data_IF_116071767219
#
_entry.id   IF_116071767219
#
_cell.length_a   1.000
_cell.length_b   1.000
_cell.length_c   1.000
_cell.angle_alpha   90.00
_cell.angle_beta   90.00
_cell.angle_gamma   90.00
#
_symmetry.space_group_name_H-M   'P 1'
#
loop_
_entity.id
_entity.type
_entity.pdbx_description
1 polymer ?
#
# COMPACT_ATOMS: atom_id res chain seq x y z
N UNK A 1 12.50 -18.91 6.50
CA UNK A 1 11.02 -18.35 7.51
C UNK A 1 10.41 -17.06 6.97
N UNK A 2 9.24 -17.47 6.50
CA UNK A 2 8.25 -16.27 6.00
C UNK A 2 8.20 -15.56 6.75
N UNK A 3 7.99 -14.58 6.57
CA UNK A 3 7.82 -13.28 7.14
C UNK A 3 6.56 -13.05 7.86
N UNK A 4 6.20 -12.67 9.09
CA UNK A 4 4.48 -12.36 9.24
C UNK A 4 3.73 -11.90 8.18
N UNK A 5 2.82 -11.64 7.92
CA UNK A 5 1.71 -10.81 6.84
C UNK A 5 1.07 -9.63 8.00
N UNK A 6 1.39 -8.93 7.42
CA UNK A 6 0.70 -7.15 8.14
C UNK A 6 -0.25 -6.79 7.17
N UNK A 7 -1.70 -6.69 7.79
CA UNK A 7 -2.53 -6.06 7.52
C UNK A 7 -2.73 -4.57 7.74
N UNK A 8 -3.44 -3.60 6.68
CA UNK A 8 -3.31 -2.12 7.09
C UNK A 8 -3.80 -1.51 6.75
N UNK A 9 -4.81 -0.40 7.17
CA UNK A 9 -5.81 0.22 6.53
C UNK A 9 -5.44 1.09 5.34
N UNK A 10 -6.03 0.94 4.62
CA UNK A 10 -5.70 1.47 3.07
C UNK A 10 -7.03 2.68 2.51
N UNK A 11 -6.72 3.98 2.73
CA UNK A 11 -7.76 4.82 2.24
C UNK A 11 -7.76 5.48 0.77
N UNK A 12 -8.67 5.25 0.03
CA UNK A 12 -8.34 4.73 -1.53
C UNK A 12 -8.40 6.72 -2.13
N UNK A 13 -7.67 7.08 -2.84
CA UNK A 13 -7.24 8.68 -3.36
C UNK A 13 -8.06 8.43 -4.28
N UNK A 14 -7.57 7.43 -5.44
CA UNK A 14 -7.98 7.67 -6.96
C UNK A 14 -7.67 6.17 -7.28
N UNK A 15 -8.17 5.45 -8.53
CA UNK A 15 -7.99 4.08 -9.11
C UNK A 15 -7.50 4.63 -10.66
N UNK A 16 -6.68 3.92 -11.34
CA UNK A 16 -5.63 4.03 -12.34
C UNK A 16 -5.54 2.64 -12.72
N UNK A 17 -5.30 2.62 -14.49
CA UNK A 17 -4.56 1.52 -15.34
C UNK A 17 -3.21 1.12 -15.06
N UNK A 18 -2.26 1.44 -13.96
CA UNK A 18 -0.86 1.49 -14.13
C UNK A 18 -0.62 1.59 -12.87
N UNK A 19 -0.04 0.47 -12.13
CA UNK A 19 0.77 1.10 -10.71
C UNK A 19 1.52 2.20 -11.07
N UNK A 20 2.62 2.34 -11.88
CA UNK A 20 3.24 3.72 -12.15
C UNK A 20 2.41 4.52 -11.86
N UNK A 21 1.00 4.54 -12.97
CA UNK A 21 0.25 6.20 -12.74
C UNK A 21 -0.59 6.18 -11.26
N UNK A 22 -0.75 5.10 -10.67
CA UNK A 22 -0.96 5.18 -9.48
C UNK A 22 -0.10 5.66 -8.51
N UNK A 23 1.31 5.38 -8.36
CA UNK A 23 2.43 5.73 -7.59
C UNK A 23 3.05 7.60 -8.15
N UNK A 24 2.67 7.72 -8.80
CA UNK A 24 3.13 9.14 -9.53
C UNK A 24 1.66 9.87 -8.90
N UNK A 25 0.60 9.46 -8.96
CA UNK A 25 -0.40 10.45 -8.47
C UNK A 25 -0.29 10.18 -7.27
N UNK A 26 0.20 9.28 -6.44
CA UNK A 26 0.36 9.83 -5.04
C UNK A 26 2.07 10.59 -4.73
N UNK A 27 2.43 10.95 -5.68
CA UNK A 27 3.89 12.26 -5.66
C UNK A 27 4.98 11.77 -5.62
N UNK A 28 4.66 10.24 -5.63
CA UNK A 28 6.26 9.36 -5.86
C UNK A 28 6.72 9.98 -7.03
N UNK A 29 8.22 9.93 -7.06
CA UNK A 29 9.41 10.34 -8.10
C UNK A 29 8.89 9.48 -9.48
N UNK A 30 9.21 9.93 -10.60
CA UNK A 30 8.47 8.67 -11.39
C UNK A 30 9.82 7.79 -11.87
N UNK A 31 10.93 8.04 -11.67
CA UNK A 31 11.97 7.27 -11.12
C UNK A 31 11.90 6.03 -10.49
N UNK A 32 11.70 6.36 -9.02
CA UNK A 32 11.43 6.28 -7.83
C UNK A 32 10.23 4.80 -8.22
N UNK A 33 9.49 5.25 -9.07
CA UNK A 33 8.02 4.43 -9.18
C UNK A 33 8.63 2.77 -9.96
N UNK A 34 9.49 3.39 -11.15
CA UNK A 34 10.05 2.39 -12.21
C UNK A 34 10.83 1.46 -11.17
N UNK A 35 11.58 1.78 -10.47
CA UNK A 35 12.72 0.95 -9.60
C UNK A 35 11.52 0.00 -8.54
N UNK A 36 10.53 0.73 -8.08
CA UNK A 36 9.59 0.03 -7.21
C UNK A 36 8.73 -1.08 -7.91
N UNK A 37 8.29 -0.86 -8.99
CA UNK A 37 7.45 -1.52 -9.45
C UNK A 37 8.49 -3.01 -10.13
N UNK A 38 9.48 -2.86 -10.67
CA UNK A 38 10.70 -3.30 -11.00
C UNK A 38 11.25 -4.31 -9.90
N UNK A 39 11.40 -3.83 -9.14
CA UNK A 39 11.85 -4.41 -7.12
C UNK A 39 10.52 -5.59 -7.02
N UNK A 40 9.19 -4.99 -7.45
CA UNK A 40 8.43 -6.07 -6.67
C UNK A 40 8.45 -7.55 -7.33
N UNK A 41 8.37 -7.26 -8.72
CA UNK A 41 8.40 -8.41 -9.82
C UNK A 41 9.90 -9.29 -9.67
N UNK A 42 10.93 -8.85 -8.63
CA UNK A 42 12.25 -9.25 -8.50
C UNK A 42 11.70 -10.48 -7.13
N UNK A 43 11.07 -9.84 -6.22
CA UNK A 43 10.48 -10.93 -4.81
C UNK A 43 9.72 -11.91 -5.36
N UNK A 44 9.59 -12.45 -6.67
CA UNK A 44 8.06 -13.32 -6.54
C UNK A 44 6.65 -12.75 -6.50
N UNK A 45 7.02 -11.81 -6.13
CA UNK A 45 5.97 -10.73 -5.83
C UNK A 45 5.03 -10.27 -6.81
N UNK A 46 4.13 -11.02 -7.65
CA UNK A 46 3.93 -10.47 -9.39
C UNK A 46 3.05 -9.00 -8.99
N UNK A 47 2.84 -9.09 -10.50
CA UNK A 47 1.82 -8.04 -10.61
C UNK A 47 0.70 -7.32 -9.49
N UNK A 48 0.42 -8.31 -8.77
CA UNK A 48 -0.85 -7.90 -7.82
C UNK A 48 -0.53 -8.50 -6.58
N UNK A 49 1.04 -7.50 -6.33
CA UNK A 49 1.63 -6.93 -5.07
C UNK A 49 1.29 -5.60 -4.21
N UNK A 50 1.00 -5.33 -3.50
CA UNK A 50 1.01 -4.23 -2.87
C UNK A 50 2.75 -3.50 -2.62
N UNK A 51 2.54 -1.99 -3.41
CA UNK A 51 3.39 -1.07 -3.32
C UNK A 51 3.34 -0.35 -2.27
N UNK A 52 4.33 -0.16 -1.24
CA UNK A 52 3.99 0.61 0.11
C UNK A 52 5.47 1.26 0.04
N UNK A 53 5.11 2.52 0.05
CA UNK A 53 6.32 3.52 0.38
C UNK A 53 5.94 5.31 1.24
N UNK A 54 7.13 6.04 1.41
CA UNK A 54 6.82 7.15 2.04
C UNK A 54 6.88 8.36 1.39
N UNK A 55 6.13 9.28 0.93
CA UNK A 55 6.46 10.28 0.19
C UNK A 55 6.73 11.49 1.11
N UNK A 56 7.30 12.61 0.08
CA UNK A 56 7.88 13.89 1.34
C UNK A 56 7.06 14.49 1.73
N UNK A 57 7.29 14.31 3.11
CA UNK A 57 6.41 15.01 4.33
C UNK A 57 6.02 13.80 5.16
N UNK A 58 6.33 12.32 4.95
CA UNK A 58 6.37 11.55 6.29
C UNK A 58 4.93 10.72 6.06
N UNK A 59 4.48 10.70 4.78
CA UNK A 59 3.38 10.51 4.31
C UNK A 59 3.25 8.55 4.41
N UNK A 60 3.09 7.66 4.72
CA UNK A 60 2.90 6.50 4.05
C UNK A 60 1.98 6.55 2.66
N UNK A 61 2.19 5.98 1.62
CA UNK A 61 1.63 5.72 0.70
C UNK A 61 1.00 4.45 -0.32
N UNK A 62 0.41 3.69 -0.19
CA UNK A 62 0.35 2.30 -1.15
C UNK A 62 -0.64 2.19 -2.15
N UNK A 63 -0.17 1.83 -2.97
CA UNK A 63 -0.44 1.22 -4.81
C UNK A 63 -0.95 -0.32 -4.12
N UNK A 64 -2.35 -0.64 -4.41
CA UNK A 64 -2.85 -1.54 -4.04
C UNK A 64 -3.41 -2.14 -5.16
N UNK A 65 -3.77 -3.32 -6.20
CA UNK A 65 -4.13 -3.84 -7.11
C UNK A 65 -5.29 -3.87 -6.84
N UNK A 66 -6.63 -3.71 -7.36
CA UNK A 66 -7.85 -3.61 -7.75
C UNK A 66 -8.03 -4.90 -8.92
N UNK A 67 -9.65 -5.90 -8.94
CA UNK A 67 -10.34 -6.12 -9.98
C UNK A 67 -9.76 -5.69 -11.50
N UNK A 68 -9.86 -6.62 -12.45
CA UNK A 68 -9.36 -6.57 -13.99
C UNK A 68 -8.24 -5.67 -14.40
N UNK A 69 -7.11 -5.60 -13.44
CA UNK A 69 -5.82 -5.11 -13.56
C UNK A 69 -5.72 -3.65 -13.53
N UNK A 70 -6.67 -2.94 -12.78
CA UNK A 70 -6.58 -2.04 -12.26
C UNK A 70 -5.80 -1.30 -10.84
N UNK A 71 -5.33 -0.23 -10.31
CA UNK A 71 -4.75 -0.07 -9.28
C UNK A 71 -5.27 0.83 -8.37
N UNK A 72 -5.39 0.94 -6.94
CA UNK A 72 -6.07 2.11 -6.22
C UNK A 72 -4.77 2.49 -5.80
N UNK A 73 -4.29 3.88 -5.87
CA UNK A 73 -3.76 5.05 -5.24
C UNK A 73 -4.27 5.58 -4.03
N UNK A 74 -3.68 4.65 -2.76
CA UNK A 74 -3.93 4.89 -1.47
C UNK A 74 -3.15 5.43 -0.10
N UNK A 75 -3.68 6.57 0.38
CA UNK A 75 -3.38 6.87 2.06
C UNK A 75 -3.30 5.84 2.41
N UNK A 76 -1.83 5.11 3.00
CA UNK A 76 -1.30 4.21 3.54
C UNK A 76 -1.58 4.38 5.17
N UNK A 77 -2.30 3.39 6.26
CA UNK A 77 -2.07 3.70 7.89
C UNK A 77 -1.00 2.46 8.38
N UNK A 78 -0.13 1.80 7.94
CA UNK A 78 1.04 0.80 8.28
C UNK A 78 1.02 0.85 9.70
N UNK A 79 1.08 1.83 10.75
CA UNK A 79 1.32 1.95 12.06
C UNK A 79 0.21 1.76 12.38
N UNK A 80 -1.18 1.36 11.80
CA UNK A 80 -2.46 1.08 12.33
C UNK A 80 -2.67 -0.69 11.41
N UNK A 81 -1.14 -1.00 11.33
CA UNK A 81 -0.78 -2.70 10.59
C UNK A 81 -1.63 -3.27 12.34
N UNK A 82 -1.87 -4.80 11.79
CA UNK A 82 -2.24 -5.72 12.80
C UNK A 82 -2.18 -7.21 11.78
N UNK A 83 -2.14 -8.13 12.60
CA UNK A 83 -2.04 -9.97 11.96
C UNK A 83 -3.33 -10.60 11.45
N UNK A 84 -4.37 -9.56 11.54
CA UNK A 84 -5.80 -10.41 11.51
C UNK A 84 -6.57 -9.42 10.40
N UNK A 85 -7.34 -9.27 9.17
CA UNK A 85 -7.72 -9.14 8.20
C UNK A 85 -8.74 -8.50 8.94
N UNK A 86 -9.84 -9.03 9.38
CA UNK A 86 -11.23 -8.80 10.09
C UNK A 86 -10.94 -7.06 10.90
N UNK A 87 -9.87 -7.05 11.73
CA UNK A 87 -9.48 -6.00 12.85
C UNK A 87 -9.17 -4.73 11.91
N UNK A 88 -7.81 -5.01 10.56
CA UNK A 88 -7.73 -4.20 9.78
C UNK A 88 -8.78 -3.34 9.17
N UNK A 89 -10.02 -4.28 9.12
CA UNK A 89 -11.12 -3.91 7.91
C UNK A 89 -12.06 -3.10 9.12
N UNK A 90 -11.99 -3.25 10.71
CA UNK A 90 -12.92 -2.63 11.47
C UNK A 90 -12.30 -1.37 11.51
N UNK A 91 -10.37 -1.34 11.50
CA UNK A 91 -9.64 0.03 11.62
C UNK A 91 -10.07 1.15 10.67
N UNK A 92 -9.97 0.08 9.09
CA UNK A 92 -10.06 1.09 8.24
C UNK A 92 -11.82 1.63 8.19
N UNK A 93 -12.60 1.06 8.69
CA UNK A 93 -13.82 1.61 8.93
C UNK A 93 -13.57 3.01 9.77
N UNK A 94 -13.20 2.45 10.75
CA UNK A 94 -13.26 4.22 11.64
C UNK A 94 -12.94 5.46 10.69
N UNK A 95 -11.58 5.06 9.64
CA UNK A 95 -11.17 5.99 8.68
C UNK A 95 -12.16 6.40 7.43
N UNK A 96 -12.74 5.50 7.29
CA UNK A 96 -13.75 5.77 6.46
C UNK A 96 -15.05 6.77 6.83
N UNK A 97 -15.13 8.16 6.65
CA UNK A 97 -15.77 8.97 6.96
C UNK A 97 -15.98 9.83 5.52
N UNK A 98 -17.23 10.50 5.40
CA UNK A 98 -17.91 11.08 4.45
C UNK A 98 -17.78 10.20 3.14
N UNK A 99 -18.10 8.76 3.13
CA UNK A 99 -18.33 8.10 1.70
C UNK A 99 -16.92 7.91 1.04
N UNK A 100 -15.78 8.00 1.60
CA UNK A 100 -14.48 7.47 1.30
C UNK A 100 -14.69 6.13 1.41
N UNK A 101 -13.87 5.61 0.05
CA UNK A 101 -13.63 3.95 -0.43
C UNK A 101 -12.19 3.38 0.29
N UNK A 102 -12.35 2.52 0.51
CA UNK A 102 -10.52 2.22 1.19
C UNK A 102 -10.50 0.02 0.96
N UNK A 103 -9.55 -0.09 1.22
CA UNK A 103 -8.82 -1.68 0.65
C UNK A 103 -7.80 -2.06 2.40
N UNK A 104 -8.34 -3.07 2.62
CA UNK A 104 -7.34 -3.45 3.21
C UNK A 104 -5.87 -4.19 2.89
N UNK A 105 -4.73 -2.89 2.62
CA UNK A 105 -3.48 -3.35 2.43
C UNK A 105 -2.53 -4.70 2.88
N UNK A 106 -1.86 -5.78 1.81
CA UNK A 106 -1.16 -6.77 2.58
C UNK A 106 -0.15 -6.42 2.21
N UNK A 107 1.05 -6.72 3.23
CA UNK A 107 2.45 -6.23 3.36
C UNK A 107 3.07 -7.87 3.98
N UNK A 108 3.93 -8.59 3.49
CA UNK A 108 5.02 -9.35 4.11
C UNK A 108 5.83 -8.33 4.92
N UNK A 109 5.50 -8.58 6.33
CA UNK A 109 6.32 -7.62 7.49
C UNK A 109 8.33 -8.56 6.94
N UNK A 110 8.56 -7.47 6.71
CA UNK A 110 10.13 -8.23 6.94
C UNK A 110 10.26 -7.53 8.15
N UNK A 111 10.91 -8.25 9.05
CA UNK A 111 11.11 -8.23 10.69
C UNK A 111 11.01 -6.33 11.17
N UNK A 112 10.19 -5.77 11.95
CA UNK A 112 10.35 -4.39 11.82
C UNK A 112 11.81 -3.86 12.74
N UNK A 113 12.73 -3.64 11.54
CA UNK A 113 13.93 -3.11 11.29
C UNK A 113 13.33 -1.11 11.40
N UNK A 114 13.25 -0.88 12.86
CA UNK A 114 13.68 0.50 12.86
C UNK A 114 13.74 1.28 11.45
N UNK A 115 12.71 1.97 11.01
CA UNK A 115 12.35 3.01 10.13
C UNK A 115 12.09 3.66 11.44
N UNK A 116 13.59 4.93 11.88
CA UNK A 116 13.61 5.59 12.99
C UNK A 116 15.09 6.40 13.02
N UNK A 117 15.40 7.42 12.81
CA UNK A 117 16.40 8.23 12.79
C UNK A 117 17.35 8.13 12.03
#
# INVERSE_FOLDING_TARGET
>A
MTAPLVYFPAVIRSEHESPIDALVALGVPREECMDMVAASWCVGAGAESCLLTEVDGGRAVAVLPLAAGRWAACNAYPEQGCGDPREAARRLAKLLKRGRRGLVGVWAGGAAGTMGG
#
